data_IF_006235074685
#
_entry.id   IF_006235074685
#
_cell.length_a   1.000
_cell.length_b   1.000
_cell.length_c   1.000
_cell.angle_alpha   90.00
_cell.angle_beta   90.00
_cell.angle_gamma   90.00
#
_symmetry.space_group_name_H-M   'P 1'
#
loop_
_entity.id
_entity.type
_entity.pdbx_description
1 polymer ?
#
# COMPACT_ATOMS: atom_id res chain seq x y z
N UNK A 1 2.60 6.30 24.26
CA UNK A 1 2.76 5.73 23.60
C UNK A 1 2.48 5.95 21.87
N UNK A 2 3.71 6.17 21.13
CA UNK A 2 3.78 6.70 20.01
C UNK A 2 2.71 5.75 18.91
N UNK A 3 1.57 5.92 18.69
CA UNK A 3 1.04 5.41 17.15
C UNK A 3 1.83 5.80 15.79
N UNK A 4 2.36 4.64 15.38
CA UNK A 4 2.96 4.69 13.68
C UNK A 4 2.33 3.56 13.18
N UNK A 5 2.29 4.44 11.75
CA UNK A 5 1.00 3.81 10.62
C UNK A 5 2.36 3.27 9.17
N UNK A 6 2.22 2.27 9.35
CA UNK A 6 3.59 1.13 8.32
C UNK A 6 3.24 0.98 7.25
N UNK A 7 3.79 1.69 5.80
CA UNK A 7 2.97 1.14 4.58
C UNK A 7 3.33 0.15 4.03
N UNK A 8 2.91 -0.87 3.66
CA UNK A 8 3.57 -2.06 3.10
C UNK A 8 3.25 -2.60 1.72
N UNK A 9 3.88 -2.76 0.81
CA UNK A 9 3.96 -3.44 -0.85
C UNK A 9 3.96 -4.55 -0.32
N UNK A 10 3.03 -5.52 -0.72
CA UNK A 10 2.97 -6.58 -1.23
C UNK A 10 2.99 -7.09 -3.25
N UNK A 11 4.04 -8.22 -3.23
CA UNK A 11 4.44 -8.03 -4.93
C UNK A 11 4.20 -9.70 -4.53
N UNK A 12 4.20 -10.85 -5.85
CA UNK A 12 4.20 -12.15 -5.83
C UNK A 12 5.54 -12.27 -5.70
N UNK A 13 6.73 -11.81 -6.05
CA UNK A 13 8.25 -11.77 -5.54
C UNK A 13 8.60 -11.71 -4.38
N UNK A 14 8.00 -11.20 -3.47
CA UNK A 14 7.99 -10.99 -2.30
C UNK A 14 6.47 -11.00 -1.37
N UNK A 15 6.26 -12.08 -0.88
CA UNK A 15 4.53 -12.36 0.05
C UNK A 15 5.44 -12.06 1.67
N UNK A 16 6.60 -11.68 1.62
CA UNK A 16 6.70 -11.08 3.01
C UNK A 16 6.34 -9.65 2.88
N UNK A 17 5.72 -8.70 2.07
CA UNK A 17 5.54 -7.71 1.77
C UNK A 17 6.72 -6.82 2.53
N UNK A 18 7.18 -5.61 1.63
CA UNK A 18 8.22 -4.57 1.40
C UNK A 18 7.47 -3.62 2.35
N UNK A 19 8.39 -2.63 3.42
CA UNK A 19 7.97 -2.00 4.20
C UNK A 19 8.34 -0.91 3.23
N UNK A 20 7.18 0.37 2.65
CA UNK A 20 7.76 0.99 2.05
C UNK A 20 8.38 2.29 2.82
N UNK A 21 7.98 2.39 4.05
CA UNK A 21 8.15 3.39 5.18
C UNK A 21 7.08 3.35 6.42
N UNK A 22 7.57 4.24 7.15
CA UNK A 22 6.77 4.88 8.50
C UNK A 22 6.28 5.89 8.83
N UNK A 23 5.27 6.17 8.97
CA UNK A 23 4.67 7.55 9.57
C UNK A 23 3.78 7.48 10.95
N UNK A 24 4.32 9.24 11.14
CA UNK A 24 2.97 9.38 12.70
C UNK A 24 1.93 9.55 12.54
N UNK A 25 1.48 9.54 11.26
CA UNK A 25 -0.16 9.96 10.84
C UNK A 25 -0.33 9.43 10.33
N UNK A 26 -1.55 9.10 9.86
CA UNK A 26 -2.73 8.56 8.83
C UNK A 26 -2.42 9.18 7.55
N UNK A 27 -2.73 10.35 7.52
CA UNK A 27 -2.60 11.05 6.39
C UNK A 27 -1.60 11.29 5.35
N UNK A 28 -0.11 11.19 6.16
CA UNK A 28 0.85 10.94 5.54
C UNK A 28 0.92 9.90 4.67
N UNK A 29 0.86 8.75 5.90
CA UNK A 29 1.02 7.18 5.03
C UNK A 29 -0.08 7.00 3.72
N UNK A 30 -1.28 7.60 3.50
CA UNK A 30 -2.28 7.73 1.98
C UNK A 30 -1.71 8.41 1.41
N UNK A 31 -0.62 9.51 2.08
CA UNK A 31 -0.34 10.50 0.34
C UNK A 31 1.15 9.83 -0.01
N UNK A 32 1.94 9.50 0.87
CA UNK A 32 2.77 8.27 0.34
C UNK A 32 2.26 7.27 -0.90
N UNK A 33 0.96 6.31 0.02
CA UNK A 33 0.15 5.37 -0.78
C UNK A 33 -0.24 6.02 -1.91
N UNK A 34 -0.50 6.72 -2.03
CA UNK A 34 -1.48 7.61 -3.29
C UNK A 34 -0.31 8.01 -4.58
N UNK A 35 1.18 8.65 -3.80
CA UNK A 35 2.24 8.36 -5.20
C UNK A 35 2.32 7.59 -5.76
N UNK A 36 2.88 6.51 -4.74
CA UNK A 36 3.20 5.02 -5.00
C UNK A 36 2.24 4.42 -5.74
N UNK A 37 1.25 4.59 -6.29
CA UNK A 37 0.09 4.26 -6.75
C UNK A 37 0.02 5.04 -8.29
N UNK A 38 0.40 6.21 -8.13
CA UNK A 38 0.32 7.24 -9.04
C UNK A 38 1.66 7.08 -10.20
N UNK A 39 2.53 6.39 -9.61
CA UNK A 39 4.08 5.83 -10.32
C UNK A 39 4.19 4.37 -10.42
N UNK A 40 2.90 3.69 -9.87
CA UNK A 40 2.80 2.20 -10.68
C UNK A 40 1.74 1.57 -11.41
N UNK A 41 2.59 1.18 -12.57
CA UNK A 41 1.55 1.49 -13.99
C UNK A 41 0.99 -0.26 -13.84
N UNK A 42 1.01 -0.85 -13.16
CA UNK A 42 -0.10 -1.73 -12.47
C UNK A 42 -1.21 -1.45 -12.15
N UNK A 43 -1.12 -0.16 -11.71
CA UNK A 43 -2.68 0.80 -11.89
C UNK A 43 -3.20 1.16 -12.52
N UNK A 44 -4.76 0.82 -12.57
CA UNK A 44 -5.54 1.73 -13.69
C UNK A 44 -6.45 1.61 -13.27
N UNK A 45 -7.99 2.45 -14.05
CA UNK A 45 -9.15 2.33 -13.63
C UNK A 45 -9.93 1.23 -13.33
N UNK A 46 -9.70 0.10 -13.26
CA UNK A 46 -9.97 -1.02 -13.06
C UNK A 46 -9.48 -1.70 -11.84
N UNK A 47 -8.54 -0.78 -11.08
CA UNK A 47 -8.09 -1.05 -9.87
C UNK A 47 -8.63 -0.80 -8.30
N UNK A 48 -8.78 -1.30 -7.06
CA UNK A 48 -9.92 -1.23 -6.24
C UNK A 48 -8.47 -0.09 -5.40
N UNK A 49 -9.05 1.03 -5.25
CA UNK A 49 -8.53 1.66 -4.09
C UNK A 49 -9.24 2.12 -2.58
N UNK A 50 -8.89 1.90 -1.53
CA UNK A 50 -9.67 2.54 -0.51
C UNK A 50 -8.77 3.72 0.16
N UNK A 51 -8.46 4.53 -0.05
CA UNK A 51 -7.58 5.54 1.36
C UNK A 51 -8.10 5.24 2.36
N UNK A 52 -9.35 5.41 2.40
CA UNK A 52 -10.25 5.42 3.93
C UNK A 52 -9.50 4.18 5.10
N UNK A 53 -9.83 3.02 4.40
CA UNK A 53 -9.06 1.73 4.98
C UNK A 53 -7.58 1.76 4.81
N UNK A 54 -6.18 2.55 3.84
CA UNK A 54 -5.24 2.74 3.35
C UNK A 54 -4.95 1.10 3.03
N UNK A 55 -5.91 0.91 1.85
CA UNK A 55 -5.58 -0.44 1.25
C UNK A 55 -6.02 -0.21 -0.45
N UNK A 56 -4.85 -1.04 -0.75
CA UNK A 56 -5.19 -0.91 -2.84
C UNK A 56 -4.83 -2.65 -2.93
N UNK A 57 -5.37 -2.55 -4.32
CA UNK A 57 -5.36 -3.94 -5.16
C UNK A 57 -4.48 -2.91 -6.85
N UNK A 58 -4.02 -4.11 -7.36
CA UNK A 58 -3.43 -3.36 -8.67
C UNK A 58 -4.68 -4.06 -9.16
N UNK A 59 -4.41 -3.41 -11.00
CA UNK A 59 -5.81 -4.30 -11.96
C UNK A 59 -5.15 -5.67 -11.98
N UNK A 60 -6.44 -6.18 -11.68
CA UNK A 60 -6.68 -7.94 -12.37
C UNK A 60 -6.47 -8.11 -13.51
N UNK A 61 -6.52 -7.29 -14.24
CA UNK A 61 -6.29 -7.34 -15.80
C UNK A 61 -4.91 -7.50 -16.18
N UNK A 62 -3.93 -7.05 -15.40
CA UNK A 62 -2.98 -7.04 -16.10
C UNK A 62 -1.90 -8.38 -16.15
N UNK A 63 -2.05 -8.83 -15.42
CA UNK A 63 -1.83 -10.94 -15.31
C UNK A 63 -1.92 -11.39 -13.86
N UNK A 64 -2.52 -12.82 -13.49
CA UNK A 64 -2.74 -12.98 -12.27
C UNK A 64 -1.11 -13.82 -11.28
N UNK A 65 -0.16 -13.53 -11.94
CA UNK A 65 1.08 -13.77 -11.56
C UNK A 65 1.69 -12.13 -12.09
N UNK A 66 2.01 -11.46 -10.88
CA UNK A 66 2.33 -10.35 -11.29
C UNK A 66 0.70 -9.14 -10.65
N UNK A 67 1.50 -8.75 -9.11
CA UNK A 67 0.05 -7.68 -8.95
C UNK A 67 1.22 -7.14 -7.72
N UNK A 68 0.71 -5.98 -7.35
CA UNK A 68 1.45 -4.67 -6.63
C UNK A 68 0.05 -4.47 -5.94
N UNK A 69 0.15 -5.03 -4.22
CA UNK A 69 -1.26 -4.19 -3.48
C UNK A 69 0.02 -3.55 -2.52
N UNK A 70 -1.06 -2.57 -2.02
CA UNK A 70 -0.76 -1.64 -0.47
C UNK A 70 -1.71 -1.74 0.26
N UNK A 71 -0.88 -1.28 1.64
CA UNK A 71 -1.45 -1.53 3.07
C UNK A 71 -1.31 -1.14 3.82
N UNK A 72 -2.01 0.00 5.25
CA UNK A 72 -0.94 0.72 5.81
C UNK A 72 -1.79 -0.19 7.18
N UNK A 73 -0.48 -0.61 7.82
CA UNK A 73 -1.43 -1.00 9.51
C UNK A 73 -0.53 0.00 10.23
N UNK A 74 -1.56 -0.29 11.30
CA UNK A 74 -1.35 0.76 12.23
C UNK A 74 -0.50 0.23 13.52
N UNK A 75 0.31 0.15 14.19
CA UNK A 75 0.88 -0.34 15.49
C UNK A 75 1.70 1.08 16.38
N UNK A 76 1.21 0.19 17.46
CA UNK A 76 1.92 1.13 19.11
C UNK A 76 3.41 0.81 18.70
N UNK A 77 4.05 1.63 19.23
CA UNK A 77 5.24 1.74 19.43
C UNK A 77 5.59 1.45 21.29
N UNK A 78 6.37 0.49 21.97
CA UNK A 78 6.45 0.04 23.07
C UNK A 78 7.36 1.07 23.60
#
# INVERSE_FOLDING_TARGET
MDTVYILYEERESSQLCGIKGAWNTWENAVNQMKSLIQENELYSEFSEINYKEGYSESDPLYSEDVYSNYYIKQMKRN
#
